data_IF_522642353599
#
_entry.id   IF_522642353599
#
_cell.length_a   1.000
_cell.length_b   1.000
_cell.length_c   1.000
_cell.angle_alpha   90.00
_cell.angle_beta   90.00
_cell.angle_gamma   90.00
#
_symmetry.space_group_name_H-M   'P 1'
#
loop_
_entity.id
_entity.type
_entity.pdbx_description
1 polymer ?
#
# COMPACT_ATOMS: atom_id res chain seq x y z
N UNK A 1 14.38 -19.13 21.20
CA UNK A 1 15.71 -18.72 20.59
C UNK A 1 15.62 -18.46 19.16
N UNK A 2 14.90 -17.83 18.39
CA UNK A 2 14.91 -18.07 16.21
C UNK A 2 15.43 -16.63 15.91
N UNK A 3 16.22 -16.03 16.81
CA UNK A 3 17.07 -14.40 16.17
C UNK A 3 18.14 -14.20 15.35
N UNK A 4 18.36 -15.66 14.90
CA UNK A 4 20.08 -16.08 14.32
C UNK A 4 20.28 -16.53 12.95
N UNK A 5 19.21 -16.18 12.27
CA UNK A 5 18.96 -16.97 10.69
C UNK A 5 19.09 -15.75 9.65
N UNK A 6 19.05 -14.50 9.56
CA UNK A 6 18.64 -13.23 8.95
C UNK A 6 18.13 -12.16 9.92
N UNK A 7 17.71 -11.02 8.63
CA UNK A 7 17.46 -10.05 9.10
C UNK A 7 15.89 -9.99 9.63
N UNK A 8 15.83 -10.18 10.64
CA UNK A 8 14.20 -11.23 10.97
C UNK A 8 13.22 -9.65 10.37
N UNK A 9 12.00 -10.55 10.68
CA UNK A 9 10.59 -9.28 10.14
C UNK A 9 10.37 -7.89 10.95
N UNK A 10 11.15 -8.45 12.48
CA UNK A 10 11.05 -7.36 13.91
C UNK A 10 12.56 -6.07 13.50
N UNK A 11 13.31 -6.54 13.38
CA UNK A 11 14.41 -5.74 12.53
C UNK A 11 14.10 -4.62 11.27
N UNK A 12 13.59 -5.07 10.12
CA UNK A 12 13.04 -4.42 9.43
C UNK A 12 12.13 -3.30 9.39
N UNK A 13 10.96 -4.23 10.58
CA UNK A 13 10.28 -3.33 11.43
C UNK A 13 10.75 -1.87 11.76
N UNK A 14 11.95 -2.30 12.77
CA UNK A 14 12.35 -1.00 13.17
C UNK A 14 12.97 0.01 12.35
N UNK A 15 13.87 -0.39 11.25
CA UNK A 15 14.35 -0.08 9.73
C UNK A 15 13.47 0.77 9.28
N UNK A 16 11.87 0.22 8.78
CA UNK A 16 10.96 1.40 8.61
C UNK A 16 10.64 2.62 9.76
N UNK A 17 10.54 2.40 10.71
CA UNK A 17 10.71 2.89 12.04
C UNK A 17 11.10 4.27 11.70
N UNK A 18 12.40 3.82 11.69
CA UNK A 18 13.53 5.43 11.51
C UNK A 18 13.29 6.07 10.18
N UNK A 19 13.17 5.18 9.07
CA UNK A 19 12.75 6.78 8.08
C UNK A 19 11.66 6.99 7.98
N UNK A 20 10.38 5.80 8.75
CA UNK A 20 9.13 6.71 9.02
C UNK A 20 9.12 8.34 9.82
N UNK A 21 9.97 7.55 10.73
CA UNK A 21 10.29 9.12 11.57
C UNK A 21 11.06 10.42 11.31
N UNK A 22 12.31 9.70 10.61
CA UNK A 22 12.50 11.13 9.42
C UNK A 22 11.79 11.30 7.85
N UNK A 23 10.85 10.45 7.24
CA UNK A 23 10.19 11.12 5.99
C UNK A 23 8.13 11.55 6.77
N UNK A 24 8.31 10.46 7.60
CA UNK A 24 6.64 10.65 7.79
C UNK A 24 6.24 10.09 7.75
N UNK A 25 5.04 9.18 8.76
CA UNK A 25 4.34 8.16 7.98
C UNK A 25 3.37 8.75 6.85
N UNK A 26 2.66 9.87 6.50
CA UNK A 26 2.06 10.14 5.58
C UNK A 26 2.73 10.48 4.27
N UNK A 27 4.04 10.43 3.94
CA UNK A 27 4.56 9.99 2.78
C UNK A 27 4.82 8.63 2.11
N UNK A 28 5.09 7.66 2.78
CA UNK A 28 5.19 6.45 2.82
C UNK A 28 4.29 5.95 2.06
N UNK A 29 2.79 6.11 2.83
CA UNK A 29 1.80 5.25 1.19
C UNK A 29 1.74 5.82 -0.08
N UNK A 30 1.60 7.34 0.10
CA UNK A 30 1.79 7.98 -1.30
C UNK A 30 2.74 7.52 -2.48
N UNK A 31 3.69 7.69 -1.81
CA UNK A 31 4.90 6.82 -2.97
C UNK A 31 4.79 5.73 -3.12
N UNK A 32 4.04 4.31 -2.12
CA UNK A 32 3.67 3.27 -2.15
C UNK A 32 2.82 3.06 -3.13
N UNK A 33 1.84 3.94 -3.34
CA UNK A 33 0.32 4.10 -3.92
C UNK A 33 0.70 4.63 -5.51
N UNK A 34 1.48 4.96 -6.05
CA UNK A 34 1.70 5.64 -7.22
C UNK A 34 2.63 4.74 -7.80
N UNK A 35 3.75 4.19 -6.76
CA UNK A 35 4.98 3.06 -8.03
C UNK A 35 3.91 1.71 -7.69
N UNK A 36 2.80 1.57 -6.77
CA UNK A 36 2.13 0.13 -6.59
C UNK A 36 1.31 0.23 -8.22
N UNK A 37 1.14 1.34 -8.76
CA UNK A 37 0.27 1.91 -9.77
C UNK A 37 1.21 1.63 -11.25
N UNK A 38 1.99 2.24 -11.24
CA UNK A 38 3.58 2.00 -12.45
C UNK A 38 3.57 0.53 -12.50
N UNK A 39 3.56 -0.19 -11.34
CA UNK A 39 4.24 -1.94 -11.25
C UNK A 39 3.17 -2.77 -11.76
N UNK A 40 2.24 -2.05 -11.49
CA UNK A 40 0.50 -2.72 -12.18
C UNK A 40 0.21 -2.66 -13.69
N UNK A 41 0.79 -1.69 -14.03
CA UNK A 41 0.89 -1.36 -15.30
C UNK A 41 1.82 -1.79 -15.82
N UNK A 42 3.24 -1.80 -15.68
CA UNK A 42 4.41 -2.55 -16.29
C UNK A 42 3.97 -4.55 -16.31
N UNK A 43 3.50 -4.64 -15.03
CA UNK A 43 2.86 -5.97 -15.13
C UNK A 43 1.93 -6.34 -16.15
N UNK A 44 0.94 -6.05 -15.62
CA UNK A 44 0.06 -5.77 -17.35
C UNK A 44 0.54 -5.98 -18.79
N UNK A 45 1.51 -5.24 -19.04
CA UNK A 45 2.46 -5.01 -20.76
C UNK A 45 3.27 -5.98 -20.65
N UNK A 46 3.57 -6.25 -19.85
CA UNK A 46 4.52 -7.92 -19.42
C UNK A 46 3.84 -9.03 -19.87
N UNK A 47 3.10 -9.15 -18.96
CA UNK A 47 2.33 -10.79 -19.28
C UNK A 47 1.18 -10.35 -19.86
N UNK A 48 0.69 -9.76 -20.65
CA UNK A 48 -0.94 -10.12 -21.71
C UNK A 48 -1.99 -9.68 -20.60
N UNK A 49 -3.11 -8.94 -21.41
CA UNK A 49 -3.60 -8.64 -20.55
C UNK A 49 -4.56 -9.56 -19.95
N UNK A 50 -4.54 -10.41 -18.76
CA UNK A 50 -5.56 -11.40 -17.97
C UNK A 50 -5.94 -10.50 -16.64
N UNK A 51 -5.31 -9.12 -16.52
CA UNK A 51 -5.84 -8.92 -14.78
C UNK A 51 -6.75 -7.76 -14.61
N UNK A 52 -7.29 -7.42 -15.86
CA UNK A 52 -8.61 -6.37 -15.72
C UNK A 52 -9.21 -6.31 -14.65
N UNK A 53 -9.79 -5.89 -14.11
CA UNK A 53 -10.70 -5.65 -13.04
C UNK A 53 -10.32 -6.33 -11.50
N UNK A 54 -9.80 -5.48 -10.78
CA UNK A 54 -10.09 -4.86 -9.09
C UNK A 54 -9.03 -3.82 -8.78
N UNK A 55 -9.71 -2.71 -8.76
CA UNK A 55 -9.31 -1.72 -7.60
C UNK A 55 -9.46 0.13 -8.05
N UNK A 56 -10.96 -0.02 -7.34
CA UNK A 56 -11.71 0.69 -6.38
C UNK A 56 -12.22 0.26 -5.33
N UNK A 57 -11.57 0.38 -4.19
CA UNK A 57 -12.58 0.01 -2.88
C UNK A 57 -13.27 1.05 -2.59
N UNK A 58 -14.59 1.38 -2.80
CA UNK A 58 -15.32 2.90 -2.35
C UNK A 58 -14.76 2.98 -1.07
N UNK A 59 -13.98 4.53 -1.21
CA UNK A 59 -13.45 5.11 -0.33
C UNK A 59 -14.86 5.40 0.31
N UNK A 60 -14.96 5.00 1.83
CA UNK A 60 -16.38 5.12 2.94
C UNK A 60 -17.46 5.91 2.36
N UNK A 61 -18.73 5.36 1.63
CA UNK A 61 -19.74 6.17 2.32
C UNK A 61 -19.73 6.43 3.56
N UNK A 62 -19.27 7.40 3.94
CA UNK A 62 -20.15 7.90 5.34
C UNK A 62 -21.38 7.87 5.11
N UNK A 63 -22.97 7.63 5.46
CA UNK A 63 -24.26 7.59 5.54
C UNK A 63 -24.72 8.97 6.14
N UNK A 64 -24.36 10.04 5.71
CA UNK A 64 -25.26 10.87 5.59
C UNK A 64 -26.21 11.35 4.80
N UNK A 65 -27.68 11.69 5.19
CA UNK A 65 -28.66 12.19 4.66
C UNK A 65 -29.43 11.54 3.34
N UNK A 66 -30.16 10.44 4.12
CA UNK A 66 -31.71 10.19 3.26
C UNK A 66 -32.63 11.06 4.04
N UNK A 67 -32.60 12.65 3.66
CA UNK A 67 -33.46 13.07 4.01
C UNK A 67 -34.89 13.28 2.96
N UNK A 68 -35.97 12.71 3.96
CA UNK A 68 -37.37 12.48 3.42
C UNK A 68 -38.28 13.60 3.40
N UNK A 69 -37.93 15.11 2.97
CA UNK A 69 -38.51 15.75 2.93
C UNK A 69 -39.23 16.11 1.88
#
# INVERSE_FOLDING_TARGET
>A
MGFLRGIGPLEIIIILGLILLIFGWRRMPEIGSSMGKGIRTFKSALLGDDDKNKQDPPMAKGGDERNPY
#
